data_IF_569443925215
#
_entry.id   IF_569443925215
#
_cell.length_a   1.000
_cell.length_b   1.000
_cell.length_c   1.000
_cell.angle_alpha   90.00
_cell.angle_beta   90.00
_cell.angle_gamma   90.00
#
_symmetry.space_group_name_H-M   'P 1'
#
loop_
_entity.id
_entity.type
_entity.pdbx_description
1 polymer ?
#
# COMPACT_ATOMS: atom_id res chain seq x y z
N UNK A 1 -6.07 10.12 19.36
CA UNK A 1 -5.31 9.66 18.07
C UNK A 1 -5.65 10.25 16.14
N UNK A 2 -4.60 10.41 15.67
CA UNK A 2 -5.30 11.42 14.58
C UNK A 2 -5.89 9.67 13.74
N UNK A 3 -6.51 10.54 12.68
CA UNK A 3 -7.59 9.64 11.80
C UNK A 3 -6.43 8.32 11.09
N UNK A 4 -5.01 9.32 10.46
CA UNK A 4 -3.83 8.47 9.80
C UNK A 4 -3.27 7.43 10.20
N UNK A 5 -2.68 7.55 11.61
CA UNK A 5 -2.57 6.94 12.31
C UNK A 5 -2.63 5.85 12.49
N UNK A 6 -3.76 5.22 12.87
CA UNK A 6 -4.20 3.75 12.67
C UNK A 6 -4.08 2.94 11.59
N UNK A 7 -3.75 3.24 10.35
CA UNK A 7 -3.17 3.13 9.23
C UNK A 7 -1.66 2.26 9.14
N UNK A 8 -0.89 3.28 10.18
CA UNK A 8 0.51 3.07 9.96
C UNK A 8 0.38 1.74 11.27
N UNK A 9 -0.49 1.95 12.16
CA UNK A 9 -0.36 0.79 13.01
C UNK A 9 -0.55 -0.40 12.32
N UNK A 10 -1.40 -0.40 11.55
CA UNK A 10 -2.52 -1.62 11.07
C UNK A 10 -0.84 -2.22 10.20
N UNK A 11 -0.57 -1.61 9.43
CA UNK A 11 0.69 -1.62 8.46
C UNK A 11 2.04 -2.37 9.09
N UNK A 12 2.23 -1.78 10.15
CA UNK A 12 3.57 -2.38 11.05
C UNK A 12 2.91 -3.63 11.82
N UNK A 13 1.45 -3.95 12.13
CA UNK A 13 1.44 -5.27 12.88
C UNK A 13 1.15 -6.50 11.71
N UNK A 14 0.86 -5.95 10.03
CA UNK A 14 0.76 -6.64 9.29
C UNK A 14 2.40 -7.09 8.50
N UNK A 15 2.99 -5.92 8.81
CA UNK A 15 4.34 -6.74 8.24
C UNK A 15 5.20 -7.46 9.22
N UNK A 16 4.65 -7.95 10.42
CA UNK A 16 5.27 -9.08 11.66
C UNK A 16 4.95 -10.03 11.10
N UNK A 17 3.28 -10.24 10.84
CA UNK A 17 2.78 -11.18 10.23
C UNK A 17 2.36 -12.59 9.43
N UNK A 18 2.33 -11.52 8.69
CA UNK A 18 2.55 -12.02 6.87
C UNK A 18 3.80 -12.11 6.19
N UNK A 19 5.02 -12.02 6.32
CA UNK A 19 6.96 -11.74 5.83
C UNK A 19 6.72 -12.76 4.23
N UNK A 20 6.03 -14.06 4.54
CA UNK A 20 6.51 -14.55 3.00
C UNK A 20 5.27 -14.35 2.42
N UNK A 21 3.88 -14.15 2.83
CA UNK A 21 3.21 -13.37 1.90
C UNK A 21 3.44 -12.20 1.37
N UNK A 22 4.16 -11.50 2.07
CA UNK A 22 4.48 -9.74 1.70
C UNK A 22 5.79 -10.01 0.74
N UNK A 23 6.35 -10.90 0.86
CA UNK A 23 7.98 -11.29 -0.20
C UNK A 23 6.82 -11.66 -1.67
N UNK A 24 6.17 -12.44 -1.31
CA UNK A 24 5.95 -12.66 -2.77
C UNK A 24 4.71 -11.78 -3.54
N UNK A 25 4.09 -10.76 -2.57
CA UNK A 25 3.43 -9.73 -3.55
C UNK A 25 4.31 -8.49 -4.14
N UNK A 26 5.63 -8.72 -3.27
CA UNK A 26 6.72 -7.74 -4.19
C UNK A 26 7.46 -8.95 -4.89
N UNK A 27 7.53 -10.14 -5.27
CA UNK A 27 8.20 -10.86 -6.10
C UNK A 27 7.67 -10.74 -7.48
N UNK A 28 6.07 -10.37 -7.36
CA UNK A 28 4.45 -10.41 -8.66
C UNK A 28 5.20 -8.81 -8.82
N UNK A 29 4.92 -8.03 -8.20
CA UNK A 29 5.01 -6.43 -8.48
C UNK A 29 6.50 -6.24 -8.95
N UNK A 30 7.72 -6.92 -8.37
CA UNK A 30 8.76 -6.60 -9.14
C UNK A 30 8.56 -7.09 -10.82
N UNK A 31 8.61 -8.03 -10.95
CA UNK A 31 7.97 -8.98 -12.03
C UNK A 31 7.53 -8.45 -13.25
N UNK A 32 5.93 -7.65 -12.78
CA UNK A 32 5.93 -6.66 -13.57
C UNK A 32 5.99 -5.66 -14.13
N UNK A 33 6.88 -4.53 -12.89
CA UNK A 33 7.75 -3.48 -13.29
C UNK A 33 8.78 -3.55 -14.11
N UNK A 34 9.92 -4.67 -13.68
CA UNK A 34 10.65 -5.01 -15.07
C UNK A 34 9.99 -5.74 -16.34
N UNK A 35 9.21 -5.97 -16.20
CA UNK A 35 8.52 -6.66 -17.77
C UNK A 35 8.00 -5.56 -18.25
N UNK A 36 6.99 -4.50 -17.81
CA UNK A 36 6.39 -3.25 -18.68
C UNK A 36 7.66 -2.20 -18.93
N UNK A 37 9.03 -2.35 -18.51
CA UNK A 37 10.26 -1.64 -19.06
C UNK A 37 11.22 -2.27 -19.34
N UNK A 38 12.68 -1.52 -19.28
CA UNK A 38 13.79 -2.10 -19.03
C UNK A 38 13.86 -3.01 -17.78
N UNK A 39 14.41 -4.16 -17.68
CA UNK A 39 14.55 -4.64 -16.83
C UNK A 39 15.80 -4.02 -15.90
N UNK A 40 16.15 -2.96 -15.71
CA UNK A 40 17.25 -2.28 -14.75
C UNK A 40 16.77 -0.98 -14.20
N UNK A 41 16.85 -0.71 -12.94
CA UNK A 41 16.20 0.08 -12.15
C UNK A 41 16.84 1.59 -12.38
N UNK A 42 18.30 2.05 -13.43
CA UNK A 42 18.12 2.87 -13.44
C UNK A 42 17.72 3.67 -14.41
N UNK A 43 16.72 2.86 -15.39
CA UNK A 43 16.25 2.76 -16.95
C UNK A 43 14.29 3.08 -16.49
N UNK A 44 14.49 2.14 -15.88
CA UNK A 44 13.01 1.88 -15.17
C UNK A 44 12.48 2.74 -13.82
N UNK A 45 11.85 3.93 -13.78
CA UNK A 45 11.33 4.16 -12.72
C UNK A 45 10.26 3.40 -11.81
N UNK A 46 9.74 2.89 -12.82
CA UNK A 46 8.58 2.23 -11.69
C UNK A 46 9.29 0.80 -11.18
N UNK A 47 9.90 0.29 -11.65
CA UNK A 47 11.10 -0.81 -11.29
C UNK A 47 12.00 -0.40 -9.97
N UNK A 48 12.28 0.94 -10.26
CA UNK A 48 13.33 1.42 -9.09
C UNK A 48 12.03 1.59 -7.75
N UNK A 49 10.92 2.36 -8.40
CA UNK A 49 9.72 2.53 -6.97
C UNK A 49 9.68 1.84 -6.27
N UNK A 50 9.19 0.65 -6.96
CA UNK A 50 8.97 -1.19 -6.65
C UNK A 50 10.07 -1.55 -5.31
N UNK A 51 11.66 -1.38 -5.91
CA UNK A 51 12.68 -1.82 -5.29
C UNK A 51 13.39 -0.90 -3.93
N UNK A 52 12.94 0.12 -3.72
CA UNK A 52 12.88 1.25 -3.03
C UNK A 52 11.90 0.97 -1.71
N UNK A 53 10.69 0.45 -2.43
CA UNK A 53 9.82 -0.29 -1.39
C UNK A 53 10.17 -1.51 -0.60
N UNK A 54 10.26 -1.95 -1.83
CA UNK A 54 10.90 -3.70 -1.27
C UNK A 54 12.04 -3.62 -0.20
N UNK A 55 12.87 -2.74 0.21
CA UNK A 55 13.47 -2.46 0.94
C UNK A 55 13.33 -2.10 2.22
N UNK A 56 12.25 -1.34 2.17
CA UNK A 56 11.31 -0.57 3.58
C UNK A 56 10.87 -2.07 4.63
N UNK A 57 10.38 -3.26 3.49
CA UNK A 57 10.01 -4.50 3.57
C UNK A 57 11.16 -5.09 4.13
N UNK A 58 12.23 -4.66 3.67
CA UNK A 58 13.35 -5.99 4.40
C UNK A 58 13.60 -7.37 3.16
N UNK A 59 12.94 -7.17 1.95
CA UNK A 59 12.91 -8.20 0.94
C UNK A 59 14.05 -8.80 0.51
N UNK A 60 13.82 -10.41 0.84
CA UNK A 60 15.55 -10.88 0.33
C UNK A 60 15.98 -10.09 -1.12
N UNK A 61 17.41 -10.49 -1.12
CA UNK A 61 17.60 -10.05 -2.49
C UNK A 61 17.68 -11.04 -3.59
N UNK A 62 17.53 -12.66 -3.02
CA UNK A 62 16.90 -13.52 -4.09
C UNK A 62 15.70 -13.72 -4.25
N UNK A 63 14.61 -13.12 -4.08
CA UNK A 63 13.61 -13.00 -4.38
C UNK A 63 13.28 -11.92 -5.38
N UNK A 64 14.17 -10.40 -4.91
CA UNK A 64 14.44 -9.49 -6.04
C UNK A 64 15.19 -9.89 -7.60
N UNK A 65 16.13 -10.74 -7.25
CA UNK A 65 16.89 -11.44 -8.23
C UNK A 65 16.18 -12.00 -9.20
N UNK A 66 15.64 -13.13 -8.53
CA UNK A 66 14.32 -14.09 -9.13
C UNK A 66 13.74 -13.09 -10.37
N UNK A 67 12.98 -12.15 -9.51
CA UNK A 67 11.89 -11.57 -10.16
C UNK A 67 12.29 -11.22 -10.97
N UNK A 68 13.17 -10.30 -11.30
CA UNK A 68 14.23 -9.73 -12.61
C UNK A 68 14.29 -10.68 -13.84
N UNK A 69 14.77 -11.41 -13.16
CA UNK A 69 15.11 -12.47 -14.07
C UNK A 69 14.69 -13.20 -14.94
N UNK A 70 13.51 -13.43 -14.59
CA UNK A 70 12.05 -14.07 -14.62
C UNK A 70 11.77 -13.19 -15.91
N UNK A 71 11.68 -12.16 -15.39
CA UNK A 71 11.15 -10.77 -16.20
C UNK A 71 12.33 -10.74 -18.00
N UNK A 72 13.35 -10.83 -17.59
CA UNK A 72 14.37 -11.19 -18.66
C UNK A 72 14.29 -11.67 -19.34
N UNK A 73 13.94 -13.29 -18.96
CA UNK A 73 13.81 -14.51 -19.49
C UNK A 73 12.92 -14.35 -20.72
N UNK A 74 11.88 -13.44 -21.09
CA UNK A 74 10.77 -13.54 -21.38
C UNK A 74 9.45 -14.53 -20.83
N UNK A 75 9.22 -14.07 -19.69
CA UNK A 75 8.69 -14.87 -19.07
C UNK A 75 6.99 -14.88 -19.47
N UNK A 76 6.23 -15.53 -19.74
CA UNK A 76 5.28 -15.74 -20.52
C UNK A 76 3.41 -15.12 -19.81
N UNK A 77 3.85 -14.66 -18.55
CA UNK A 77 3.17 -14.85 -17.90
C UNK A 77 2.89 -12.64 -18.12
N UNK A 78 1.59 -12.57 -18.70
CA UNK A 78 1.17 -11.01 -18.19
C UNK A 78 0.15 -11.30 -17.07
N UNK A 79 0.22 -9.99 -16.54
CA UNK A 79 -0.59 -9.39 -15.43
C UNK A 79 -1.59 -7.94 -15.70
N UNK A 80 -2.87 -7.91 -15.72
CA UNK A 80 -3.35 -6.94 -15.40
C UNK A 80 -3.89 -6.92 -13.95
N UNK A 81 -3.70 -5.39 -13.96
CA UNK A 81 -3.66 -4.13 -12.74
C UNK A 81 -5.51 -4.10 -12.42
N UNK A 82 -5.99 -4.12 -11.46
CA UNK A 82 -7.46 -4.09 -11.41
C UNK A 82 -7.88 -3.61 -10.01
N UNK A 83 -8.78 -2.87 -9.86
CA UNK A 83 -9.73 -2.20 -8.23
C UNK A 83 -10.53 -2.79 -8.49
N UNK A 84 -11.17 -3.31 -7.37
CA UNK A 84 -12.28 -3.23 -7.13
C UNK A 84 -13.06 -2.49 -5.55
N UNK A 85 -14.34 -2.32 -5.72
CA UNK A 85 -14.71 -1.45 -4.67
C UNK A 85 -15.59 -2.65 -4.07
N UNK A 86 -15.72 -2.20 -2.64
CA UNK A 86 -17.06 -2.65 -1.99
C UNK A 86 -17.37 -2.32 -0.48
N UNK A 87 -18.44 -2.75 -0.03
CA UNK A 87 -18.68 -2.67 1.16
C UNK A 87 -19.01 -3.47 1.67
N UNK A 88 -18.29 -3.13 3.69
CA UNK A 88 -18.39 -4.25 4.12
C UNK A 88 -19.44 -3.98 5.30
N UNK A 89 -19.68 -4.95 6.45
CA UNK A 89 -20.59 -4.65 7.36
C UNK A 89 -21.23 -2.92 7.97
N UNK A 90 -22.17 -2.68 8.19
CA UNK A 90 -22.42 -1.46 8.35
C UNK A 90 -22.12 -0.01 7.55
N UNK A 91 -22.03 -0.77 6.16
CA UNK A 91 -21.98 0.26 5.23
C UNK A 91 -20.21 0.76 5.06
N UNK A 92 -18.98 -0.03 6.08
CA UNK A 92 -18.16 -0.06 5.91
C UNK A 92 -17.45 -0.10 4.57
N UNK A 93 -16.41 0.88 3.77
CA UNK A 93 -15.99 0.74 2.74
C UNK A 93 -14.40 0.25 2.15
N UNK A 94 -14.75 -0.77 0.90
CA UNK A 94 -13.17 -0.80 0.79
C UNK A 94 -12.98 -1.31 -0.85
N UNK A 95 -11.55 -1.11 -0.73
CA UNK A 95 -10.75 -0.95 -1.68
C UNK A 95 -9.47 -2.02 -2.19
N UNK A 96 -9.84 -2.83 -3.46
CA UNK A 96 -8.94 -3.71 -3.20
C UNK A 96 -8.37 -3.52 -4.57
N UNK A 97 -6.67 -3.59 -4.25
CA UNK A 97 -6.00 -3.40 -5.72
C UNK A 97 -5.27 -4.86 -5.78
N UNK A 98 -5.30 -5.24 -6.98
CA UNK A 98 -5.46 -7.05 -7.28
C UNK A 98 -4.08 -6.61 -8.50
N UNK A 99 -2.91 -7.67 -8.71
CA UNK A 99 -2.18 -7.89 -10.62
C UNK A 99 -2.58 -9.77 -10.19
N UNK A 100 -3.43 -9.63 -11.85
CA UNK A 100 -3.78 -11.03 -11.61
C UNK A 100 -3.21 -11.23 -13.24
N UNK A 101 -3.15 -12.53 -13.52
CA UNK A 101 -3.29 -13.53 -14.71
C UNK A 101 -4.24 -13.85 -14.70
N UNK A 102 -5.95 -13.56 -14.37
CA UNK A 102 -6.65 -14.26 -14.75
C UNK A 102 -8.11 -13.13 -14.22
N UNK A 103 -8.27 -12.35 -15.29
CA UNK A 103 -9.46 -11.47 -14.04
C UNK A 103 -10.39 -12.13 -13.48
N UNK A 104 -11.36 -13.32 -14.35
CA UNK A 104 -12.52 -13.83 -14.30
C UNK A 104 -12.06 -14.79 -12.97
N UNK A 105 -11.31 -15.32 -12.54
CA UNK A 105 -10.99 -16.01 -11.21
C UNK A 105 -11.19 -14.94 -10.13
N UNK A 106 -10.25 -13.97 -10.36
CA UNK A 106 -10.07 -13.04 -9.12
C UNK A 106 -10.97 -12.28 -8.82
N UNK A 107 -12.33 -11.86 -9.85
CA UNK A 107 -13.10 -10.92 -9.65
C UNK A 107 -14.16 -11.88 -8.98
N UNK A 108 -14.15 -13.63 -9.26
CA UNK A 108 -14.85 -14.01 -8.69
C UNK A 108 -14.32 -14.58 -7.16
N UNK A 109 -13.19 -14.84 -6.87
CA UNK A 109 -12.40 -14.92 -5.54
C UNK A 109 -13.12 -13.70 -5.00
N UNK A 110 -12.69 -12.19 -5.14
CA UNK A 110 -13.08 -10.95 -4.68
C UNK A 110 -14.43 -10.77 -3.86
N UNK A 111 -15.75 -11.29 -5.21
CA UNK A 111 -16.92 -11.24 -4.83
C UNK A 111 -17.50 -12.35 -3.83
N UNK A 112 -16.93 -13.29 -3.82
CA UNK A 112 -17.09 -14.53 -2.38
C UNK A 112 -16.76 -14.43 -1.40
N UNK A 113 -15.20 -13.77 -1.17
CA UNK A 113 -14.92 -13.30 -0.05
C UNK A 113 -15.75 -11.95 0.20
N UNK A 114 -16.26 -10.67 -0.12
CA UNK A 114 -16.91 -10.01 0.44
C UNK A 114 -18.69 -10.73 0.85
N UNK A 115 -18.95 -11.05 -0.16
CA UNK A 115 -20.52 -11.98 0.11
C UNK A 115 -20.67 -13.15 1.30
N UNK A 116 -19.47 -13.37 1.45
CA UNK A 116 -19.43 -14.31 2.55
C UNK A 116 -19.20 -14.05 4.36
N UNK A 117 -18.78 -12.78 3.68
CA UNK A 117 -18.19 -12.09 4.88
C UNK A 117 -18.85 -10.81 5.25
N UNK A 118 -20.27 -10.66 4.96
CA UNK A 118 -21.06 -9.52 5.57
C UNK A 118 -21.19 -8.17 4.95
N UNK A 119 -20.44 -8.38 3.70
CA UNK A 119 -20.12 -7.55 2.53
C UNK A 119 -20.84 -7.51 0.88
N UNK A 120 -20.86 -6.61 -0.09
CA UNK A 120 -20.75 -7.13 -1.12
C UNK A 120 -19.93 -6.05 -1.87
N UNK A 121 -19.29 -6.62 -3.04
CA UNK A 121 -18.93 -6.36 -4.17
C UNK A 121 -19.66 -4.92 -5.12
N UNK A 122 -18.82 -4.00 -4.71
CA UNK A 122 -19.81 -2.63 -5.38
C UNK A 122 -19.23 -2.62 -7.49
N UNK A 123 -19.45 -1.81 -7.95
CA UNK A 123 -19.36 -1.07 -9.15
C UNK A 123 -17.76 -0.41 -8.80
N UNK A 124 -17.27 -0.15 -10.40
CA UNK A 124 -15.86 1.29 -10.02
C UNK A 124 -16.40 2.35 -9.65
N UNK A 125 -15.91 3.16 -8.86
CA UNK A 125 -16.06 4.47 -8.33
C UNK A 125 -17.26 4.22 -7.29
N UNK A 126 -17.50 3.66 -6.65
CA UNK A 126 -18.51 3.06 -5.61
C UNK A 126 -17.87 3.63 -4.35
N UNK A 127 -16.98 3.24 -4.71
CA UNK A 127 -16.21 4.19 -3.21
C UNK A 127 -14.81 4.72 -3.11
N UNK A 128 -14.02 4.65 -4.21
CA UNK A 128 -12.67 5.01 -4.36
C UNK A 128 -13.05 6.88 -4.19
N UNK A 129 -14.05 7.92 -4.19
CA UNK A 129 -14.19 9.19 -4.45
C UNK A 129 -14.50 9.45 -3.00
N UNK A 130 -14.12 8.18 -2.02
CA UNK A 130 -14.31 8.61 -0.69
C UNK A 130 -12.51 8.16 -0.03
N UNK A 131 -11.52 7.85 -0.75
CA UNK A 131 -10.41 7.32 -0.33
C UNK A 131 -9.37 9.03 -1.34
N UNK A 132 -8.34 9.46 -0.81
CA UNK A 132 -7.45 10.19 -1.31
C UNK A 132 -5.92 9.36 -1.63
N UNK A 133 -5.77 9.17 -2.70
CA UNK A 133 -4.57 8.88 -3.23
C UNK A 133 -3.19 9.32 -2.48
N UNK A 134 -2.29 9.47 -1.96
CA UNK A 134 -1.20 9.93 -0.74
C UNK A 134 -0.13 9.27 -0.39
N UNK A 135 0.94 9.78 -0.80
CA UNK A 135 2.33 9.51 -0.79
C UNK A 135 2.44 9.87 0.97
N UNK A 136 2.63 8.12 1.28
CA UNK A 136 3.12 8.42 3.00
C UNK A 136 4.54 7.99 3.50
N UNK A 137 4.73 8.61 4.50
CA UNK A 137 6.53 8.28 5.17
C UNK A 137 6.01 8.01 6.29
N UNK A 138 6.35 7.57 7.09
CA UNK A 138 6.59 7.35 8.71
C UNK A 138 7.94 7.14 8.49
N UNK A 139 8.57 7.76 9.52
CA UNK A 139 9.91 7.17 10.10
C UNK A 139 10.15 7.86 11.34
N UNK A 140 11.24 7.62 12.37
CA UNK A 140 11.94 7.68 13.76
C UNK A 140 13.05 8.94 13.60
N UNK A 141 13.28 9.85 14.47
CA UNK A 141 14.53 10.61 14.50
C UNK A 141 14.92 12.39 13.90
N UNK A 142 13.79 12.45 13.91
CA UNK A 142 13.37 13.32 14.04
C UNK A 142 11.85 14.44 13.94
N UNK A 143 11.91 15.50 14.34
CA UNK A 143 10.58 16.54 14.31
C UNK A 143 9.88 17.01 13.58
N UNK A 144 8.66 16.68 13.35
CA UNK A 144 7.81 17.47 12.43
C UNK A 144 7.95 19.06 11.58
N UNK A 145 8.70 19.70 12.67
CA UNK A 145 9.25 21.41 12.61
C UNK A 145 10.30 21.01 11.68
N UNK A 146 11.62 20.14 12.04
CA UNK A 146 12.78 19.86 10.76
C UNK A 146 12.19 19.71 9.99
N UNK A 147 11.32 18.74 9.30
CA UNK A 147 11.11 17.82 8.61
C UNK A 147 10.58 18.50 7.30
N UNK A 148 9.59 19.72 8.15
CA UNK A 148 8.94 20.40 7.17
C UNK A 148 10.02 21.79 6.83
N UNK A 149 10.58 21.98 7.33
CA UNK A 149 11.70 22.87 6.81
C UNK A 149 12.60 22.75 6.26
N UNK A 150 13.07 21.99 6.22
CA UNK A 150 13.96 20.99 5.15
C UNK A 150 13.38 20.36 3.48
N UNK A 151 12.07 20.07 4.03
CA UNK A 151 11.19 20.40 2.60
C UNK A 151 10.92 21.17 2.02
N UNK A 152 10.43 22.47 2.77
CA UNK A 152 10.55 24.05 2.47
C UNK A 152 11.22 24.60 1.80
N UNK A 153 13.00 24.04 2.06
CA UNK A 153 13.99 24.69 1.65
C UNK A 153 14.44 24.12 0.29
N UNK A 154 13.35 23.05 0.09
CA UNK A 154 13.94 22.29 -1.20
C UNK A 154 12.66 22.47 -2.20
N UNK A 155 12.35 23.12 -1.79
CA UNK A 155 10.56 24.16 -2.63
C UNK A 155 9.77 22.47 -3.17
N UNK A 156 9.75 22.06 -1.77
CA UNK A 156 8.48 20.56 -1.60
C UNK A 156 7.16 21.11 -1.11
N UNK A 157 6.26 21.39 -1.97
CA UNK A 157 5.03 21.07 -0.93
C UNK A 157 4.28 19.57 -0.77
N UNK A 158 3.83 19.62 0.95
CA UNK A 158 3.48 18.34 1.14
C UNK A 158 1.89 18.73 2.13
N UNK A 159 1.38 17.64 1.96
CA UNK A 159 -0.48 17.82 1.96
C UNK A 159 -0.16 18.08 4.00
N UNK A 160 0.80 17.14 4.82
CA UNK A 160 0.75 17.45 5.82
C UNK A 160 2.03 17.15 6.48
N UNK A 161 2.53 17.52 7.79
CA UNK A 161 3.89 16.79 8.68
C UNK A 161 3.39 16.54 10.22
N UNK A 162 3.03 15.48 10.76
CA UNK A 162 2.64 15.24 12.07
C UNK A 162 3.53 14.55 12.79
N UNK A 163 3.46 14.52 14.02
CA UNK A 163 4.14 13.36 15.00
C UNK A 163 3.11 12.70 15.59
N UNK A 164 3.28 11.34 15.73
CA UNK A 164 2.88 10.44 16.48
C UNK A 164 3.02 9.04 16.53
N UNK A 165 2.42 8.72 17.91
CA UNK A 165 3.44 7.20 18.11
C UNK A 165 5.09 7.11 18.45
N UNK A 166 5.40 8.30 18.30
CA UNK A 166 7.07 8.69 18.27
C UNK A 166 7.90 8.62 16.58
N UNK A 167 6.82 8.71 15.87
CA UNK A 167 7.31 8.65 14.83
C UNK A 167 6.88 10.23 13.95
N UNK A 168 7.91 10.33 12.90
CA UNK A 168 7.18 11.80 12.41
C UNK A 168 6.65 11.32 10.72
N UNK A 169 5.40 11.55 10.30
CA UNK A 169 4.94 11.32 9.58
C UNK A 169 4.31 11.90 8.42
N UNK A 170 4.96 12.53 7.23
CA UNK A 170 4.97 13.41 5.89
C UNK A 170 3.59 12.56 4.99
N UNK A 171 2.72 13.58 4.61
CA UNK A 171 1.77 12.98 3.56
C UNK A 171 1.73 14.00 2.30
N UNK A 172 1.92 13.77 1.05
CA UNK A 172 2.35 14.31 -0.02
C UNK A 172 1.08 14.03 -1.31
N UNK A 173 1.00 14.48 -2.22
CA UNK A 173 0.87 14.19 -3.37
C UNK A 173 1.58 12.61 -4.07
N UNK A 174 0.76 12.25 -4.75
CA UNK A 174 1.28 11.18 -5.08
C UNK A 174 2.62 10.87 -6.36
N UNK A 175 2.67 11.82 -6.76
CA UNK A 175 3.68 12.11 -8.41
C UNK A 175 4.85 12.88 -7.10
N UNK A 176 4.51 13.33 -5.78
CA UNK A 176 6.14 13.82 -4.99
C UNK A 176 6.67 12.89 -4.19
N UNK A 177 6.34 11.16 -4.26
CA UNK A 177 7.17 10.53 -3.75
C UNK A 177 8.55 10.25 -4.03
N UNK A 178 8.76 10.25 -5.29
CA UNK A 178 10.63 10.05 -5.34
C UNK A 178 11.22 11.49 -4.66
N UNK A 179 10.67 12.61 -4.70
CA UNK A 179 11.25 14.43 -4.87
C UNK A 179 11.35 14.23 -3.22
N UNK A 180 9.84 13.74 -2.37
CA UNK A 180 10.26 13.79 -0.96
C UNK A 180 11.19 12.68 -0.25
N UNK A 181 10.91 11.50 -1.16
CA UNK A 181 11.87 10.75 -0.72
C UNK A 181 13.40 10.76 -0.86
N UNK A 182 13.80 11.20 -1.43
CA UNK A 182 15.05 11.97 -1.94
C UNK A 182 15.52 13.07 -0.75
N UNK A 183 14.73 13.88 -0.15
CA UNK A 183 14.77 15.33 0.22
C UNK A 183 14.75 14.80 2.07
N UNK A 184 14.13 13.90 2.21
CA UNK A 184 14.12 13.02 3.53
C UNK A 184 15.46 12.31 3.51
N UNK A 185 15.92 11.43 2.84
CA UNK A 185 17.21 11.20 2.46
C UNK A 185 18.37 11.92 2.86
N UNK A 186 18.32 12.94 2.09
CA UNK A 186 19.53 14.26 2.40
C UNK A 186 18.98 15.09 3.43
N UNK A 187 17.79 15.00 4.23
CA UNK A 187 17.91 15.16 5.87
C UNK A 187 18.74 14.24 6.69
N UNK A 188 18.96 13.02 6.15
CA UNK A 188 19.63 12.24 6.78
C UNK A 188 18.62 10.69 7.53
N UNK A 189 17.33 10.53 7.21
CA UNK A 189 16.13 9.75 7.09
C UNK A 189 16.95 8.59 6.06
N UNK A 190 17.26 7.27 7.42
CA UNK A 190 18.15 6.55 6.68
C UNK A 190 16.93 5.15 6.22
N UNK A 191 16.03 4.88 7.28
CA UNK A 191 15.06 3.89 7.42
C UNK A 191 13.39 4.30 7.56
N UNK A 192 12.35 3.58 6.58
CA UNK A 192 11.22 4.19 7.20
C UNK A 192 10.56 3.15 7.22
N UNK A 193 9.57 3.18 8.36
CA UNK A 193 8.25 2.13 8.69
C UNK A 193 7.53 2.01 7.91
N UNK A 194 7.16 3.20 7.18
CA UNK A 194 5.89 3.06 6.09
C UNK A 194 6.85 4.26 4.74
N UNK A 195 6.84 3.64 3.92
CA UNK A 195 7.32 4.59 2.18
C UNK A 195 6.11 3.67 1.16
N UNK A 196 5.14 4.52 1.15
CA UNK A 196 4.21 3.51 0.15
C UNK A 196 3.13 5.00 -0.19
N UNK A 197 2.56 4.41 -1.37
CA UNK A 197 1.72 4.92 -1.79
C UNK A 197 0.42 4.21 -1.73
N UNK A 198 -0.70 5.36 -0.89
CA UNK A 198 -2.27 4.40 -0.68
C UNK A 198 -3.08 5.21 -0.59
N UNK A 199 -4.13 4.63 -0.67
CA UNK A 199 -5.59 5.12 -0.81
C UNK A 199 -5.88 5.52 1.08
N UNK A 200 -5.99 6.52 1.43
CA UNK A 200 -6.49 7.21 2.42
C UNK A 200 -7.70 7.79 2.96
N UNK A 201 -8.71 6.82 3.65
CA UNK A 201 -9.86 7.16 3.85
C UNK A 201 -9.86 8.46 4.46
N UNK A 202 -11.27 9.87 3.73
CA UNK A 202 -11.82 11.04 4.28
C UNK A 202 -11.91 10.93 5.66
N UNK A 203 -12.13 10.03 5.80
CA UNK A 203 -13.47 9.84 6.97
C UNK A 203 -13.17 8.58 7.63
N UNK A 204 -13.29 8.11 8.62
CA UNK A 204 -13.37 6.77 9.17
C UNK A 204 -15.24 6.18 9.94
N UNK A 205 -15.19 4.84 10.00
CA UNK A 205 -16.31 4.91 11.01
C UNK A 205 -15.61 4.19 11.56
N UNK A 206 -16.83 3.85 13.18
CA UNK A 206 -16.00 2.77 14.03
C UNK A 206 -17.45 1.64 13.80
N UNK A 207 -17.41 0.75 13.88
CA UNK A 207 -18.25 0.20 14.35
C UNK A 207 -18.50 -0.76 15.24
N UNK A 208 -19.66 -1.60 15.23
CA UNK A 208 -19.86 -2.21 16.86
C UNK A 208 -18.75 -3.60 17.05
N UNK A 209 -18.74 -4.22 18.33
CA UNK A 209 -17.63 -5.01 18.35
C UNK A 209 -18.21 -6.44 17.45
N UNK A 210 -19.26 -6.56 17.06
CA UNK A 210 -19.66 -7.51 16.25
C UNK A 210 -19.33 -7.34 14.65
N UNK A 211 -19.92 -6.49 14.25
CA UNK A 211 -19.82 -6.30 13.13
C UNK A 211 -18.16 -5.83 13.03
N UNK A 212 -17.01 -5.25 13.55
CA UNK A 212 -15.87 -5.58 13.69
C UNK A 212 -15.47 -6.75 13.82
N UNK A 213 -15.43 -8.01 14.53
CA UNK A 213 -15.19 -9.24 14.01
C UNK A 213 -15.36 -9.58 12.89
N UNK A 214 -16.53 -9.44 12.05
CA UNK A 214 -17.02 -9.49 10.38
C UNK A 214 -16.05 -8.93 9.54
N UNK A 215 -16.02 -7.54 10.07
CA UNK A 215 -15.00 -7.02 9.18
C UNK A 215 -13.53 -7.25 9.12
N UNK A 216 -13.23 -7.77 9.78
CA UNK A 216 -11.80 -7.87 10.04
C UNK A 216 -11.41 -9.32 9.44
N UNK A 217 -12.51 -10.09 9.87
CA UNK A 217 -12.34 -11.62 8.96
C UNK A 217 -12.71 -11.44 7.31
N UNK A 218 -13.26 -10.10 6.87
CA UNK A 218 -13.60 -9.83 5.41
C UNK A 218 -12.04 -9.49 5.25
N UNK A 219 -11.49 -8.15 5.96
CA UNK A 219 -9.77 -7.88 5.09
C UNK A 219 -9.00 -9.37 5.28
N UNK A 220 -8.84 -10.17 6.41
CA UNK A 220 -7.96 -11.33 6.22
C UNK A 220 -8.33 -12.02 4.93
N UNK A 221 -9.47 -12.72 4.75
CA UNK A 221 -9.80 -13.47 3.73
C UNK A 221 -9.37 -12.66 2.26
N UNK A 222 -9.83 -10.93 2.09
CA UNK A 222 -8.71 -10.52 0.85
C UNK A 222 -8.08 -10.48 0.75
N UNK A 223 -7.24 -10.30 1.69
CA UNK A 223 -5.62 -10.56 1.76
C UNK A 223 -4.85 -11.68 1.61
N UNK A 224 -5.75 -12.73 1.78
CA UNK A 224 -5.22 -14.69 1.77
C UNK A 224 -5.45 -14.57 0.10
N UNK A 225 -6.25 -13.63 -0.82
CA UNK A 225 -6.08 -13.76 -1.84
C UNK A 225 -5.33 -13.84 -2.54
N UNK A 226 -4.59 -14.99 -3.69
CA UNK A 226 -3.30 -15.00 -4.09
C UNK A 226 -2.71 -13.92 -5.08
N UNK A 227 -3.90 -13.18 -5.72
CA UNK A 227 -3.86 -11.64 -6.81
C UNK A 227 -3.89 -10.78 -5.99
N UNK A 228 -4.62 -10.74 -5.06
CA UNK A 228 -4.46 -9.19 -4.13
C UNK A 228 -2.99 -8.55 -3.79
N UNK A 229 -2.98 -7.83 -3.77
CA UNK A 229 -1.67 -6.94 -3.87
C UNK A 229 -2.16 -5.88 -2.22
N UNK A 230 -3.08 -4.86 -2.44
CA UNK A 230 -3.19 -4.22 -1.50
C UNK A 230 -4.84 -4.09 -1.08
N UNK A 231 -5.26 -4.55 0.38
CA UNK A 231 -6.70 -3.97 0.80
C UNK A 231 -6.24 -2.61 1.39
N UNK A 232 -7.05 -1.43 1.27
CA UNK A 232 -7.50 -0.52 2.12
C UNK A 232 -9.16 -0.36 2.36
N UNK A 233 -9.68 0.31 3.53
CA UNK A 233 -10.59 0.49 4.11
C UNK A 233 -10.76 2.05 5.09
N UNK A 234 -12.46 2.26 5.49
CA UNK A 234 -12.05 3.58 6.22
C UNK A 234 -12.63 3.16 7.39
N UNK A 235 -12.36 1.86 7.94
CA UNK A 235 -13.09 1.46 9.52
C UNK A 235 -11.71 1.60 10.47
N UNK A 236 -12.23 2.19 11.23
CA UNK A 236 -11.10 2.30 12.64
C UNK A 236 -10.99 1.10 13.76
N UNK A 237 -10.23 0.13 13.38
CA UNK A 237 -9.77 -0.36 13.99
C UNK A 237 -9.36 -0.47 15.63
N UNK A 238 -9.51 -0.78 16.63
CA UNK A 238 -9.41 -0.72 17.90
C UNK A 238 -7.48 -1.30 17.88
#
# INVERSE_FOLDING_TARGET
MGRKWNNIKEKKAQKDKNTSRIYAKFGKEIYVAAKSGEPDSESNQQLKFVLERAKTYSVPNHIIDRAIEKAKGGGEEDFDALRYEGFGPSGSMVIVDALTNNVNRTASDVRAAFGKNGGNMGVSGSVAYMFDHTATFAFEGFDADTVLEALMENDIDVRDVIEEGGLTIVYAEPDQFATVQKALAQLGVTSFEVAELEMLPQSEVQLSAEDQETFEKLIDVLEELEDVQHVYHNVELA
#
